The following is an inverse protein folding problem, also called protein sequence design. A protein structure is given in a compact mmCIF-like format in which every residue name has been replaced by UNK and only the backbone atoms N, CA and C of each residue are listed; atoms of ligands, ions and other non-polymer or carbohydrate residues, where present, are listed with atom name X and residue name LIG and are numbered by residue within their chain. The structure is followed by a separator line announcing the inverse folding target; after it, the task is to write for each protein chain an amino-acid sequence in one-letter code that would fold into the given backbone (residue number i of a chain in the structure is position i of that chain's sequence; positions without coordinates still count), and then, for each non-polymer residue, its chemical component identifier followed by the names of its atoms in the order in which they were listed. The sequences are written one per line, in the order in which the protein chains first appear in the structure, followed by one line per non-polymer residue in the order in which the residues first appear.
data_IF_532513061846
#
_entry.id   IF_532513061846
#
_cell.length_a   1.000
_cell.length_b   1.000
_cell.length_c   1.000
_cell.angle_alpha   90.00
_cell.angle_beta   90.00
_cell.angle_gamma   90.00
#
_symmetry.space_group_name_H-M   'P 1'
#
loop_
_entity.id
_entity.type
_entity.pdbx_description
1 polymer ?
#
# COMPACT_ATOMS: atom_id res chain seq x y z
N UNK A 1 -7.38 5.98 -22.28
CA UNK A 1 -7.88 6.75 -22.90
C UNK A 1 -8.30 8.15 -21.84
N UNK A 2 -7.92 9.18 -22.49
CA UNK A 2 -7.64 10.38 -21.32
C UNK A 2 -9.10 10.99 -20.49
N UNK A 3 -8.61 11.07 -19.74
CA UNK A 3 -9.90 11.52 -18.94
C UNK A 3 -9.59 13.15 -18.13
N UNK A 4 -10.74 14.24 -18.49
CA UNK A 4 -10.86 15.22 -17.98
C UNK A 4 -11.89 15.64 -17.05
N UNK A 5 -11.42 15.70 -15.58
CA UNK A 5 -12.41 16.16 -14.77
C UNK A 5 -12.17 17.71 -14.51
N UNK A 6 -13.65 18.31 -14.59
CA UNK A 6 -13.39 19.75 -14.21
C UNK A 6 -14.29 19.82 -13.01
N UNK A 7 -13.99 19.82 -11.76
CA UNK A 7 -14.41 19.69 -10.30
C UNK A 7 -15.60 21.26 -9.96
N UNK A 8 -15.20 21.94 -10.30
CA UNK A 8 -15.50 23.11 -9.99
C UNK A 8 -15.38 24.35 -11.59
N UNK A 9 -16.46 24.92 -11.91
CA UNK A 9 -16.20 25.91 -12.87
C UNK A 9 -17.24 27.37 -12.26
N UNK A 10 -16.63 28.15 -11.84
CA UNK A 10 -16.61 29.73 -11.85
C UNK A 10 -16.37 30.49 -13.14
N UNK A 11 -17.96 31.21 -13.33
CA UNK A 11 -17.64 31.99 -14.72
C UNK A 11 -18.68 33.07 -14.38
N UNK A 12 -17.75 34.41 -14.03
CA UNK A 12 -18.34 35.47 -13.53
C UNK A 12 -17.93 36.73 -15.41
N UNK A 13 -19.25 37.03 -15.08
CA UNK A 13 -19.66 37.80 -16.75
C UNK A 13 -19.54 39.46 -16.28
N UNK A 14 -18.69 39.80 -16.60
CA UNK A 14 -18.66 41.33 -16.41
C UNK A 14 -19.55 42.14 -18.13
N UNK A 15 -20.55 42.90 -17.33
CA UNK A 15 -21.37 43.55 -18.67
C UNK A 15 -21.26 45.14 -18.53
N UNK A 16 -21.06 46.14 -19.40
CA UNK A 16 -21.15 47.53 -19.27
C UNK A 16 -22.36 47.70 -18.25
N UNK A 17 -21.98 48.61 -17.51
CA UNK A 17 -23.45 49.06 -16.71
C UNK A 17 -24.77 49.67 -17.44
N UNK A 18 -24.55 50.31 -18.56
CA UNK A 18 -25.64 50.48 -19.33
C UNK A 18 -26.08 49.35 -20.61
N UNK A 19 -25.90 48.12 -20.28
CA UNK A 19 -26.17 47.40 -21.53
C UNK A 19 -27.62 47.06 -21.18
N UNK A 20 -27.86 46.69 -22.38
CA UNK A 20 -29.56 46.99 -22.47
C UNK A 20 -30.05 45.25 -22.01
N UNK A 21 -29.64 44.29 -22.17
CA UNK A 21 -29.92 42.91 -22.03
C UNK A 21 -29.19 41.94 -21.70
N UNK A 22 -28.76 42.83 -20.04
CA UNK A 22 -27.64 41.93 -18.99
C UNK A 22 -28.27 40.37 -18.91
N UNK A 23 -29.55 39.72 -18.64
CA UNK A 23 -29.60 38.66 -18.32
C UNK A 23 -29.41 37.95 -19.44
N UNK A 24 -29.93 38.32 -20.68
CA UNK A 24 -29.99 37.61 -22.13
C UNK A 24 -28.61 36.95 -22.11
N UNK A 25 -27.52 37.89 -21.95
CA UNK A 25 -25.79 36.94 -22.07
C UNK A 25 -25.72 36.60 -20.81
N UNK A 26 -26.34 36.65 -19.58
CA UNK A 26 -26.16 35.49 -18.24
C UNK A 26 -27.03 34.45 -19.36
N UNK A 27 -27.70 34.04 -20.09
CA UNK A 27 -28.56 32.98 -20.06
C UNK A 27 -27.79 32.66 -21.03
N UNK A 28 -27.39 33.24 -22.37
CA UNK A 28 -26.66 32.64 -23.32
C UNK A 28 -25.06 31.71 -22.70
N UNK A 29 -24.85 32.78 -21.47
CA UNK A 29 -23.41 31.64 -21.29
C UNK A 29 -23.99 30.89 -19.94
N UNK A 30 -24.70 30.89 -19.77
CA UNK A 30 -25.08 29.34 -19.19
C UNK A 30 -25.62 28.58 -19.86
N UNK A 31 -26.12 28.89 -20.67
CA UNK A 31 -26.36 27.83 -21.81
C UNK A 31 -25.23 26.92 -22.88
N UNK A 32 -24.44 28.18 -23.03
CA UNK A 32 -22.97 27.61 -23.75
C UNK A 32 -21.79 26.43 -22.86
N UNK A 33 -22.16 26.84 -21.51
CA UNK A 33 -21.76 26.15 -20.53
C UNK A 33 -21.96 25.06 -20.13
N UNK A 34 -23.17 24.71 -20.29
CA UNK A 34 -23.67 23.64 -20.89
C UNK A 34 -22.94 22.49 -21.41
N UNK A 35 -22.79 23.31 -22.79
CA UNK A 35 -22.14 22.49 -23.95
C UNK A 35 -20.55 22.06 -23.77
N UNK A 36 -20.13 22.83 -22.79
CA UNK A 36 -18.67 22.47 -23.00
C UNK A 36 -17.62 21.34 -22.71
N UNK A 37 -19.04 20.75 -22.17
CA UNK A 37 -18.05 18.93 -21.59
C UNK A 37 -17.74 18.41 -23.29
N UNK A 38 -18.86 18.33 -24.15
CA UNK A 38 -18.28 17.89 -25.76
C UNK A 38 -17.17 18.27 -26.19
N UNK A 39 -17.36 19.66 -26.25
CA UNK A 39 -16.24 20.63 -26.78
C UNK A 39 -14.72 20.11 -26.54
N UNK A 40 -15.04 20.61 -25.08
CA UNK A 40 -13.53 20.46 -24.00
C UNK A 40 -13.01 18.68 -24.42
N UNK A 41 -14.05 17.80 -24.43
CA UNK A 41 -13.41 16.13 -24.79
C UNK A 41 -13.07 16.03 -26.42
N UNK A 42 -13.21 16.92 -27.14
CA UNK A 42 -12.70 17.12 -28.73
C UNK A 42 -11.31 18.05 -28.76
N UNK A 43 -11.51 18.84 -28.21
CA UNK A 43 -10.63 19.19 -27.82
C UNK A 43 -9.17 19.04 -27.10
N UNK A 44 -9.06 18.63 -26.19
CA UNK A 44 -8.80 17.61 -25.73
C UNK A 44 -7.74 16.68 -25.94
N UNK A 45 -8.47 16.18 -27.01
CA UNK A 45 -7.73 15.21 -27.69
C UNK A 45 -6.95 15.82 -28.61
N UNK A 46 -7.21 16.99 -29.25
CA UNK A 46 -6.19 17.49 -30.23
C UNK A 46 -4.71 17.97 -29.64
N UNK A 47 -4.72 18.17 -28.19
CA UNK A 47 -3.82 18.87 -27.49
C UNK A 47 -3.46 18.46 -26.47
N UNK A 48 -3.62 17.21 -26.12
CA UNK A 48 -3.00 16.34 -25.41
C UNK A 48 -2.86 15.68 -25.33
N UNK A 49 -1.08 15.01 -25.39
CA UNK A 49 -0.56 13.75 -26.37
C UNK A 49 -1.59 12.49 -25.55
N UNK A 50 -1.98 11.87 -26.71
CA UNK A 50 -3.14 10.82 -26.22
C UNK A 50 -2.26 9.59 -25.63
N UNK A 51 -0.64 9.69 -25.78
CA UNK A 51 0.21 8.22 -25.34
C UNK A 51 0.46 8.58 -23.94
N UNK A 52 -0.01 9.45 -23.11
CA UNK A 52 0.47 9.94 -22.12
C UNK A 52 -0.46 9.49 -20.79
N UNK A 53 -0.23 8.40 -19.83
CA UNK A 53 -1.01 7.90 -18.66
C UNK A 53 -0.98 8.65 -18.10
N UNK A 54 -0.16 9.76 -17.80
CA UNK A 54 0.09 11.01 -17.02
C UNK A 54 -1.26 11.59 -16.47
N UNK A 55 -0.93 11.93 -14.92
CA UNK A 55 -1.63 12.34 -13.82
C UNK A 55 -1.41 13.91 -13.64
N UNK A 56 -2.52 14.97 -14.14
CA UNK A 56 -2.11 16.22 -14.12
C UNK A 56 -2.98 16.82 -13.32
N UNK A 57 -2.68 17.58 -12.04
CA UNK A 57 -3.42 17.98 -11.33
C UNK A 57 -3.84 19.48 -11.41
N UNK A 58 -4.55 20.37 -11.66
CA UNK A 58 -4.42 21.88 -11.75
C UNK A 58 -5.29 22.48 -10.69
N UNK A 59 -5.16 23.30 -9.97
CA UNK A 59 -5.75 23.81 -9.20
C UNK A 59 -6.84 24.79 -9.18
N UNK A 60 -5.88 25.91 -10.15
CA UNK A 60 -6.80 27.08 -10.66
C UNK A 60 -6.42 27.42 -12.17
N UNK A 61 -7.52 28.03 -13.29
CA UNK A 61 -7.08 28.00 -14.18
C UNK A 61 -7.85 29.11 -14.77
N UNK A 62 -7.23 30.56 -14.81
CA UNK A 62 -8.50 31.59 -14.89
C UNK A 62 -8.29 31.62 -16.39
N UNK A 63 -9.41 32.19 -16.94
CA UNK A 63 -9.64 32.51 -18.47
C UNK A 63 -10.31 34.13 -18.41
N UNK A 64 -9.64 34.37 -19.17
CA UNK A 64 -9.95 36.15 -19.35
C UNK A 64 -10.38 35.98 -20.62
N UNK A 65 -12.16 36.74 -21.55
CA UNK A 65 -12.59 36.32 -22.44
C UNK A 65 -13.08 37.87 -22.56
N UNK A 66 -13.04 38.62 -23.53
CA UNK A 66 -13.53 39.84 -24.12
C UNK A 66 -14.46 39.44 -25.90
N UNK A 67 -15.46 39.10 -25.00
CA UNK A 67 -17.11 38.85 -26.33
C UNK A 67 -17.93 39.94 -26.68
N UNK A 68 -17.64 40.03 -27.58
CA UNK A 68 -19.31 40.42 -28.21
C UNK A 68 -19.94 40.02 -28.61
N UNK A 69 -20.72 39.63 -27.63
CA UNK A 69 -22.37 38.77 -27.35
C UNK A 69 -23.36 38.83 -28.40
N UNK A 70 -23.55 40.16 -28.99
CA UNK A 70 -23.93 40.64 -30.40
C UNK A 70 -24.04 39.55 -31.46
N UNK A 71 -22.84 39.07 -31.62
CA UNK A 71 -22.39 38.39 -32.71
C UNK A 71 -21.93 37.15 -32.69
N UNK A 72 -22.82 36.24 -31.65
CA UNK A 72 -22.03 34.90 -31.53
C UNK A 72 -23.73 34.14 -31.08
N UNK A 73 -23.96 32.72 -31.20
CA UNK A 73 -25.12 32.33 -31.25
C UNK A 73 -24.67 31.06 -30.20
N UNK A 74 -25.13 30.66 -29.03
CA UNK A 74 -24.87 29.76 -28.41
C UNK A 74 -23.69 28.74 -28.52
N UNK A 75 -23.82 28.25 -29.89
CA UNK A 75 -23.02 27.12 -30.43
C UNK A 75 -21.48 27.55 -30.76
N UNK A 76 -21.33 28.92 -31.08
CA UNK A 76 -20.58 29.75 -31.62
C UNK A 76 -19.89 30.04 -30.25
N UNK A 77 -20.35 30.51 -29.21
CA UNK A 77 -19.55 30.48 -28.06
C UNK A 77 -19.32 29.35 -27.00
N UNK A 78 -20.09 27.79 -27.25
CA UNK A 78 -19.25 26.89 -26.83
C UNK A 78 -18.22 26.48 -27.59
N UNK A 79 -17.78 26.59 -28.86
CA UNK A 79 -16.38 26.50 -29.58
C UNK A 79 -15.57 27.51 -29.35
N UNK A 80 -15.75 28.21 -29.14
CA UNK A 80 -15.14 29.60 -28.45
C UNK A 80 -14.46 28.96 -27.19
N UNK A 81 -15.05 29.17 -26.75
CA UNK A 81 -14.83 28.91 -24.49
C UNK A 81 -14.15 27.24 -24.99
N UNK A 82 -14.36 26.41 -25.67
CA UNK A 82 -13.81 24.98 -25.27
C UNK A 82 -12.66 25.39 -26.35
N UNK A 83 -12.22 25.81 -27.47
CA UNK A 83 -10.55 26.12 -27.56
C UNK A 83 -9.73 26.96 -26.98
N UNK A 84 -10.27 28.12 -26.60
CA UNK A 84 -9.95 28.71 -25.62
C UNK A 84 -9.42 28.11 -24.26
N UNK A 85 -10.25 27.53 -23.41
CA UNK A 85 -9.74 26.58 -22.42
C UNK A 85 -8.79 25.64 -22.78
N UNK A 86 -8.91 24.73 -23.47
CA UNK A 86 -8.14 24.23 -24.26
C UNK A 86 -7.14 24.45 -24.34
N UNK A 87 -6.89 25.01 -26.01
CA UNK A 87 -5.20 26.22 -25.75
C UNK A 87 -4.66 26.50 -24.59
N UNK A 88 -5.44 27.39 -23.07
CA UNK A 88 -5.30 27.23 -22.16
C UNK A 88 -4.53 26.52 -20.76
N UNK A 89 -5.19 25.06 -21.29
CA UNK A 89 -4.63 24.33 -20.59
C UNK A 89 -3.36 23.90 -21.46
N UNK A 90 -3.19 23.92 -23.03
CA UNK A 90 -2.61 22.86 -23.45
C UNK A 90 -0.95 24.26 -22.95
N UNK A 91 -1.23 25.69 -23.27
CA UNK A 91 0.29 26.19 -22.68
C UNK A 91 0.38 26.44 -21.26
N UNK A 92 -0.25 25.52 -20.42
CA UNK A 92 -0.21 25.67 -19.06
C UNK A 92 0.68 24.04 -18.91
N UNK A 93 0.09 23.09 -19.62
CA UNK A 93 1.01 21.90 -19.66
C UNK A 93 2.42 22.08 -20.41
N UNK A 94 2.44 22.58 -20.98
CA UNK A 94 3.81 22.94 -21.75
C UNK A 94 4.92 23.72 -21.20
N UNK A 95 4.42 24.42 -20.18
CA UNK A 95 5.11 24.67 -18.74
C UNK A 95 5.38 23.89 -17.72
N UNK A 96 6.71 23.87 -16.83
CA UNK A 96 7.37 23.24 -15.84
C UNK A 96 6.39 23.19 -14.58
N UNK A 97 5.65 22.01 -14.40
CA UNK A 97 4.64 21.84 -13.10
C UNK A 97 5.34 22.79 -11.95
N UNK A 98 4.76 23.69 -11.23
CA UNK A 98 5.67 24.74 -10.47
C UNK A 98 5.25 23.85 -9.10
N UNK A 99 4.68 23.40 -8.99
CA UNK A 99 4.14 22.14 -7.85
C UNK A 99 3.49 22.58 -6.88
N UNK A 100 2.78 24.12 -7.11
CA UNK A 100 1.52 24.87 -5.74
C UNK A 100 0.15 25.02 -6.64
N UNK A 101 0.07 25.58 -8.55
CA UNK A 101 -0.68 25.25 -9.32
C UNK A 101 -0.83 24.03 -9.97
N UNK A 102 0.47 23.59 -10.35
CA UNK A 102 0.14 22.63 -11.10
C UNK A 102 0.77 21.32 -10.72
N UNK A 103 0.30 20.47 -10.64
CA UNK A 103 1.17 18.54 -9.84
C UNK A 103 0.96 17.91 -11.60
N UNK A 104 2.35 17.23 -11.62
CA UNK A 104 2.48 16.12 -12.48
C UNK A 104 2.71 15.01 -11.90
N UNK A 105 1.97 13.81 -11.87
CA UNK A 105 2.32 12.39 -11.91
C UNK A 105 2.70 11.61 -13.20
N UNK A 106 3.81 11.07 -13.41
CA UNK A 106 4.08 10.04 -14.37
C UNK A 106 2.88 8.92 -15.12
N UNK A 107 2.28 8.96 -14.45
CA UNK A 107 1.12 8.09 -14.35
C UNK A 107 -0.34 7.49 -13.33
N UNK A 108 -0.92 7.13 -13.33
CA UNK A 108 -1.89 6.90 -12.83
C UNK A 108 -1.62 5.63 -10.82
N UNK A 109 -0.44 5.22 -11.20
CA UNK A 109 0.33 4.31 -10.34
C UNK A 109 0.87 5.28 -9.27
N UNK A 110 1.78 5.87 -9.62
CA UNK A 110 2.39 7.70 -9.28
C UNK A 110 1.89 7.96 -8.46
N UNK A 111 -0.08 8.39 -9.07
CA UNK A 111 -0.83 9.44 -8.25
C UNK A 111 -1.31 8.61 -6.97
N UNK A 112 -1.48 8.12 -7.29
CA UNK A 112 -2.15 6.33 -6.00
C UNK A 112 -0.97 6.41 -5.41
N UNK A 113 -0.01 6.26 -5.60
CA UNK A 113 1.09 6.14 -4.37
C UNK A 113 1.25 6.77 -3.64
N UNK A 114 1.31 8.16 -5.02
CA UNK A 114 2.00 9.26 -3.39
C UNK A 114 0.73 9.53 -2.13
N UNK A 115 -0.91 9.44 -2.69
CA UNK A 115 -1.79 9.54 -1.81
C UNK A 115 -1.65 8.41 -0.79
N UNK A 116 -1.14 7.21 -0.77
CA UNK A 116 -1.02 6.21 0.14
C UNK A 116 0.22 7.02 1.15
N UNK A 117 1.05 7.20 0.45
CA UNK A 117 2.16 7.59 1.42
C UNK A 117 1.69 9.08 2.01
N UNK A 118 0.91 10.55 1.76
CA UNK A 118 0.40 10.91 2.51
C UNK A 118 -0.35 10.66 3.12
N UNK A 119 -1.54 9.54 3.32
CA UNK A 119 -2.50 8.84 3.69
C UNK A 119 -1.72 7.84 5.27
N UNK A 120 -0.21 7.36 4.46
CA UNK A 120 -0.03 6.79 6.09
C UNK A 120 1.00 7.89 6.87
N UNK A 121 1.40 8.88 6.17
CA UNK A 121 1.94 10.33 6.69
C UNK A 121 1.07 11.36 7.50
N UNK A 122 -0.13 11.04 7.58
CA UNK A 122 -1.30 11.76 8.00
C UNK A 122 -1.44 13.34 7.09
N UNK A 123 -0.91 13.12 6.05
CA UNK A 123 -1.21 14.41 5.10
C UNK A 123 -1.86 14.76 4.38
N UNK A 124 -2.58 13.65 3.29
CA UNK A 124 -3.49 13.97 2.65
C UNK A 124 -4.67 14.31 2.80
N UNK A 125 -5.44 14.46 3.44
CA UNK A 125 -6.69 15.40 3.65
C UNK A 125 -6.52 17.14 3.42
N UNK A 126 -5.09 17.34 4.02
CA UNK A 126 -4.92 18.66 3.26
C UNK A 126 -4.50 19.24 2.05
N UNK A 127 -4.55 17.88 1.25
CA UNK A 127 -3.91 18.55 -0.36
C UNK A 127 -5.15 18.41 -1.13
N UNK A 128 -4.87 19.54 -1.74
CA UNK A 128 -6.67 19.90 -2.58
C UNK A 128 -6.56 18.89 -3.90
N UNK A 129 -5.64 18.45 -4.34
CA UNK A 129 -5.45 17.41 -5.38
C UNK A 129 -6.12 16.08 -5.00
N UNK A 130 -6.01 15.75 -3.72
CA UNK A 130 -6.73 14.33 -3.43
C UNK A 130 -8.14 14.25 -3.22
N UNK A 131 -9.34 15.51 -3.56
CA UNK A 131 -10.58 15.77 -4.01
C UNK A 131 -11.36 14.43 -4.45
N UNK A 132 -10.58 13.42 -5.57
CA UNK A 132 -11.03 12.41 -5.60
C UNK A 132 -10.79 11.06 -4.37
N UNK A 133 -10.57 11.30 -3.85
CA UNK A 133 -10.51 10.87 -2.27
C UNK A 133 -11.07 11.00 -1.25
N UNK A 134 -11.28 12.23 -1.42
CA UNK A 134 -12.14 13.27 -0.06
C UNK A 134 -13.45 11.79 0.55
N UNK A 135 -14.05 11.15 -0.32
CA UNK A 135 -15.07 10.34 0.19
C UNK A 135 -14.34 9.15 1.51
N UNK A 136 -13.19 8.91 1.24
CA UNK A 136 -12.45 7.98 1.86
C UNK A 136 -12.16 8.29 3.35
N UNK A 137 -11.74 9.73 3.87
CA UNK A 137 -11.46 10.37 4.58
C UNK A 137 -12.36 9.70 6.08
N UNK A 138 -13.43 9.07 5.66
CA UNK A 138 -14.38 9.04 6.95
C UNK A 138 -13.73 7.64 7.46
N UNK A 139 -13.26 7.28 7.07
CA UNK A 139 -12.07 5.65 7.10
C UNK A 139 -11.13 5.84 7.89
N UNK A 140 -10.73 4.64 8.57
CA UNK A 140 -9.39 4.48 9.20
C UNK A 140 -8.49 4.03 7.74
N UNK A 141 -6.88 5.12 8.26
CA UNK A 141 -5.76 5.42 7.70
C UNK A 141 -5.59 3.94 6.51
N UNK A 142 -5.52 2.75 7.54
CA UNK A 142 -5.40 1.49 6.82
C UNK A 142 -6.43 1.35 5.87
N UNK A 143 -7.95 1.43 6.12
CA UNK A 143 -8.96 1.54 5.35
C UNK A 143 -9.30 2.03 4.29
N UNK A 144 -8.90 3.52 4.04
CA UNK A 144 -8.28 4.40 3.43
C UNK A 144 -7.60 4.02 2.33
N UNK A 145 -5.84 3.48 2.38
CA UNK A 145 -5.27 3.08 1.90
C UNK A 145 -5.93 2.13 1.06
N UNK A 146 -6.44 0.63 1.36
CA UNK A 146 -7.03 -0.42 0.73
C UNK A 146 -7.98 0.04 -0.51
N UNK A 147 -8.74 1.07 0.38
CA UNK A 147 -9.71 1.32 -0.87
C UNK A 147 -9.24 2.09 -1.79
N UNK A 148 -8.00 2.88 -1.99
CA UNK A 148 -7.67 3.65 -2.76
C UNK A 148 -7.09 2.79 -3.81
N UNK A 149 -6.27 1.62 -3.56
CA UNK A 149 -5.70 0.77 -4.03
C UNK A 149 -6.15 -0.30 -4.84
N UNK A 150 -8.05 -0.83 -4.56
CA UNK A 150 -8.61 -1.68 -4.33
C UNK A 150 -10.01 -1.44 -5.78
N UNK A 151 -9.97 0.03 -5.53
CA UNK A 151 -10.78 1.00 -6.63
C UNK A 151 -10.53 0.95 -7.91
N UNK A 152 -9.07 0.84 -8.52
CA UNK A 152 -8.87 1.38 -9.28
C UNK A 152 -9.52 0.04 -10.22
N UNK A 153 -9.85 0.50 -11.51
CA UNK A 153 -10.55 -0.10 -12.08
C UNK A 153 -9.85 -0.84 -13.26
N UNK A 154 -8.37 -0.74 -13.63
CA UNK A 154 -7.60 -1.27 -14.26
C UNK A 154 -6.87 -2.05 -13.18
N UNK A 155 -6.60 -3.09 -13.12
CA UNK A 155 -6.31 -4.11 -12.55
C UNK A 155 -4.68 -4.27 -12.30
N UNK A 156 -4.19 -3.95 -13.60
CA UNK A 156 -2.82 -3.93 -13.78
C UNK A 156 -2.08 -2.40 -13.12
N UNK A 157 -2.84 -1.35 -12.45
CA UNK A 157 -2.31 -0.27 -11.65
C UNK A 157 -1.74 -1.28 -10.50
N UNK A 158 -2.58 -1.93 -10.00
CA UNK A 158 -2.18 -2.16 -8.54
C UNK A 158 -0.89 -2.73 -8.40
N UNK A 159 0.02 -3.51 -9.34
CA UNK A 159 0.89 -3.97 -9.54
C UNK A 159 2.22 -2.57 -9.41
N UNK A 160 2.03 -1.79 -10.57
CA UNK A 160 2.74 -0.63 -10.67
C UNK A 160 2.78 0.19 -9.40
N UNK A 161 1.66 0.20 -8.69
CA UNK A 161 1.30 1.54 -7.24
C UNK A 161 2.39 0.47 -6.24
N UNK A 162 2.63 -0.68 -5.82
CA UNK A 162 3.58 -1.25 -5.31
C UNK A 162 4.73 -1.00 -5.92
N UNK A 163 4.99 -1.07 -7.03
CA UNK A 163 6.40 -0.59 -7.64
C UNK A 163 6.75 0.63 -6.95
N UNK A 164 5.74 1.68 -7.54
CA UNK A 164 6.33 2.97 -6.89
C UNK A 164 6.56 3.29 -5.54
N UNK A 165 5.86 2.55 -4.68
CA UNK A 165 6.20 2.40 -3.39
C UNK A 165 7.19 1.88 -2.54
N UNK A 166 7.92 0.82 -3.52
CA UNK A 166 9.42 0.34 -3.26
C UNK A 166 10.36 1.28 -4.05
N UNK A 167 10.03 1.67 -5.00
CA UNK A 167 11.21 2.53 -5.59
C UNK A 167 11.16 3.65 -4.65
N UNK A 168 10.04 4.27 -4.26
CA UNK A 168 10.38 5.49 -3.60
C UNK A 168 10.85 5.32 -2.08
N UNK A 169 10.95 3.78 -2.05
CA UNK A 169 11.34 4.02 -0.61
C UNK A 169 10.70 3.76 0.41
N UNK A 170 8.95 3.91 0.44
CA UNK A 170 8.20 3.87 1.17
C UNK A 170 7.23 2.85 1.69
N UNK A 171 7.50 1.42 1.70
CA UNK A 171 7.38 0.47 1.50
C UNK A 171 6.64 0.05 3.05
N UNK A 172 7.97 0.24 3.84
CA UNK A 172 7.96 -0.18 5.33
C UNK A 172 6.56 1.42 6.03
N UNK A 173 6.93 2.73 5.44
CA UNK A 173 5.96 3.16 6.17
C UNK A 173 4.73 3.12 5.97
N UNK A 174 4.29 2.62 4.51
CA UNK A 174 2.68 2.25 4.61
C UNK A 174 2.47 0.73 5.18
N UNK A 175 3.11 0.12 5.36
CA UNK A 175 2.97 -1.35 6.12
C UNK A 175 2.88 -1.35 7.36
N UNK A 176 3.48 -0.39 8.00
CA UNK A 176 3.59 0.11 9.80
C UNK A 176 1.79 0.65 9.38
N UNK A 177 1.10 1.07 9.01
CA UNK A 177 -0.15 1.71 9.41
C UNK A 177 -1.21 0.77 8.80
N UNK A 178 -0.68 -0.31 7.89
CA UNK A 178 -1.71 -1.16 7.75
C UNK A 178 -2.08 -2.25 8.43
N UNK A 179 -3.21 -3.22 8.61
CA UNK A 179 -4.12 -4.03 9.53
C UNK A 179 -3.28 -4.68 8.90
N UNK A 180 -3.38 -6.09 8.80
CA UNK A 180 -2.87 -7.65 8.72
C UNK A 180 -4.22 -8.13 7.52
N UNK A 181 -5.16 -7.75 7.90
CA UNK A 181 -6.45 -8.31 7.03
C UNK A 181 -6.68 -7.13 5.57
N UNK A 182 -6.16 -6.15 5.67
CA UNK A 182 -5.82 -5.00 4.93
C UNK A 182 -4.76 -5.05 4.12
N UNK A 183 -3.69 -5.60 4.39
CA UNK A 183 -2.47 -6.38 3.64
C UNK A 183 -2.85 -6.98 2.30
N UNK A 184 -3.58 -8.17 3.11
CA UNK A 184 -4.24 -9.51 2.95
C UNK A 184 -4.92 -9.03 1.39
N UNK A 185 -6.37 -8.10 1.71
CA UNK A 185 -6.98 -7.69 0.62
C UNK A 185 -6.21 -6.94 -0.44
N UNK A 186 -5.32 -5.83 -0.14
CA UNK A 186 -4.42 -5.30 -1.57
C UNK A 186 -3.78 -6.63 -2.21
N UNK A 187 -2.96 -7.37 -1.13
CA UNK A 187 -2.43 -8.66 -1.98
C UNK A 187 -3.47 -9.66 -2.61
N UNK A 188 -4.46 -9.69 -2.39
CA UNK A 188 -5.28 -10.70 -3.41
C UNK A 188 -6.31 -9.90 -4.42
N UNK A 189 -6.08 -8.56 -4.32
CA UNK A 189 -6.27 -7.71 -5.37
C UNK A 189 -5.34 -7.91 -6.74
N UNK A 190 -4.19 -7.46 -6.21
CA UNK A 190 -2.91 -8.02 -6.62
C UNK A 190 -2.85 -9.16 -7.65
N UNK A 191 -3.37 -10.43 -7.26
CA UNK A 191 -3.36 -11.93 -7.02
C UNK A 191 -4.42 -11.82 -8.25
N UNK A 192 -5.03 -11.25 -8.37
CA UNK A 192 -6.43 -11.82 -9.29
C UNK A 192 -6.02 -10.98 -10.35
N UNK A 193 -5.55 -9.44 -10.31
CA UNK A 193 -5.03 -8.83 -11.42
C UNK A 193 -4.41 -9.40 -12.56
N UNK A 194 -3.80 -10.35 -11.75
CA UNK A 194 -2.51 -11.27 -12.34
C UNK A 194 -2.72 -12.15 -13.54
N UNK A 195 -4.20 -12.83 -13.45
CA UNK A 195 -5.05 -13.58 -13.80
C UNK A 195 -4.93 -15.28 -13.41
N UNK A 196 -5.27 -14.97 -12.44
CA UNK A 196 -5.21 -15.91 -11.33
C UNK A 196 -5.59 -17.52 -12.47
N UNK A 197 -3.94 -18.09 -11.75
CA UNK A 197 -4.03 -19.89 -12.21
C UNK A 197 -3.10 -19.89 -13.19
N UNK A 198 -1.91 -19.61 -13.21
CA UNK A 198 -0.73 -20.18 -13.83
C UNK A 198 -0.08 -21.81 -13.52
N UNK A 199 -0.42 -22.49 -13.51
CA UNK A 199 0.14 -23.99 -13.48
C UNK A 199 1.01 -24.14 -14.04
N UNK A 200 2.34 -22.76 -14.04
CA UNK A 200 3.74 -23.11 -14.25
C UNK A 200 4.34 -23.91 -13.56
N UNK A 201 5.11 -24.98 -14.04
CA UNK A 201 6.08 -25.41 -13.32
C UNK A 201 6.96 -24.64 -12.30
N UNK A 202 7.38 -24.51 -11.21
CA UNK A 202 7.97 -23.66 -10.64
C UNK A 202 9.57 -24.41 -10.48
N UNK A 203 10.36 -23.32 -11.00
CA UNK A 203 12.09 -23.84 -11.28
C UNK A 203 12.63 -23.97 -9.70
N UNK A 204 13.56 -24.36 -9.59
CA UNK A 204 14.74 -24.57 -8.46
C UNK A 204 15.35 -22.98 -8.46
N UNK A 205 15.73 -22.36 -9.83
CA UNK A 205 16.00 -21.06 -9.86
C UNK A 205 14.88 -19.73 -9.15
N UNK A 206 13.86 -20.22 -8.91
CA UNK A 206 12.66 -19.58 -9.15
C UNK A 206 12.68 -19.14 -7.47
N UNK A 207 12.62 -20.44 -6.79
CA UNK A 207 12.76 -21.09 -4.93
C UNK A 207 13.95 -20.03 -4.76
N UNK A 208 14.99 -19.88 -5.29
CA UNK A 208 16.37 -19.38 -4.78
C UNK A 208 16.03 -17.88 -5.00
N UNK A 209 15.74 -17.95 -6.04
CA UNK A 209 15.48 -16.15 -6.21
C UNK A 209 14.51 -15.90 -4.99
N UNK A 210 13.39 -16.53 -4.50
CA UNK A 210 12.65 -15.93 -3.79
C UNK A 210 13.10 -15.66 -2.59
N UNK A 211 13.82 -16.76 -1.88
CA UNK A 211 14.58 -16.77 -1.04
C UNK A 211 16.21 -15.36 -0.43
N UNK A 212 16.34 -15.11 -1.61
CA UNK A 212 17.53 -13.88 -1.92
C UNK A 212 16.46 -12.84 -1.60
N UNK A 213 15.15 -12.64 -2.40
CA UNK A 213 14.67 -11.64 -2.05
C UNK A 213 13.83 -11.60 -0.82
N UNK A 214 13.63 -12.21 0.01
CA UNK A 214 13.32 -12.12 1.22
C UNK A 214 14.25 -11.77 1.69
N UNK A 215 15.74 -12.14 2.30
CA UNK A 215 16.99 -11.98 2.84
C UNK A 215 16.99 -9.85 2.67
N UNK A 216 16.76 -9.72 1.46
CA UNK A 216 16.66 -8.36 1.03
C UNK A 216 15.62 -7.23 1.57
N UNK A 217 14.30 -8.15 1.68
CA UNK A 217 12.89 -7.65 1.94
C UNK A 217 12.81 -7.13 3.36
N UNK A 218 13.48 -6.99 4.45
CA UNK A 218 13.60 -6.58 5.63
C UNK A 218 11.88 -7.45 6.21
N UNK A 219 11.83 -8.34 5.91
CA UNK A 219 10.57 -9.36 6.05
C UNK A 219 10.57 -9.29 7.92
N UNK A 220 9.56 -9.29 8.98
CA UNK A 220 9.31 -9.24 10.01
C UNK A 220 9.21 -10.59 10.34
N UNK A 221 10.15 -11.41 11.20
CA UNK A 221 9.31 -12.63 11.55
C UNK A 221 8.55 -12.52 12.63
N UNK A 222 8.22 -11.68 13.58
CA UNK A 222 7.10 -11.12 14.65
C UNK A 222 5.81 -11.53 14.26
N UNK A 223 5.64 -10.99 12.87
CA UNK A 223 4.18 -11.18 12.35
C UNK A 223 3.91 -12.58 11.66
N UNK A 224 4.83 -12.90 11.80
CA UNK A 224 4.87 -14.20 11.22
C UNK A 224 5.15 -13.95 9.79
N UNK A 225 5.64 -15.37 9.07
CA UNK A 225 6.75 -14.93 7.47
C UNK A 225 5.59 -15.30 6.84
N UNK A 226 4.39 -15.89 6.36
CA UNK A 226 3.50 -15.71 5.43
C UNK A 226 2.43 -14.62 5.87
N UNK A 227 2.53 -13.49 7.15
CA UNK A 227 1.86 -12.45 6.68
C UNK A 227 2.00 -11.99 5.49
N UNK A 228 0.23 -11.36 5.42
CA UNK A 228 0.30 -10.56 3.81
C UNK A 228 1.70 -9.57 3.95
N UNK A 229 1.90 -8.90 4.60
CA UNK A 229 2.77 -7.71 5.03
C UNK A 229 4.78 -7.92 4.68
N UNK A 230 4.17 -9.28 5.03
CA UNK A 230 6.02 -9.85 4.70
C UNK A 230 5.67 -10.68 2.78
N UNK A 231 4.20 -11.04 2.77
CA UNK A 231 4.20 -11.12 1.48
C UNK A 231 4.38 -10.18 0.44
N UNK A 232 3.91 -8.75 0.87
CA UNK A 232 3.96 -7.64 0.22
C UNK A 232 5.36 -6.91 0.69
N UNK A 233 6.17 -7.14 1.44
CA UNK A 233 7.20 -6.42 1.33
C UNK A 233 8.53 -7.45 0.05
N UNK A 234 8.45 -9.20 -0.04
CA UNK A 234 8.81 -9.27 -0.68
C UNK A 234 8.40 -9.51 -2.21
N UNK A 235 7.32 -8.96 -2.57
CA UNK A 235 6.55 -8.88 -3.70
C UNK A 235 6.80 -7.73 -4.26
N UNK A 236 7.09 -6.57 -3.09
CA UNK A 236 7.48 -5.04 -3.86
C UNK A 236 8.85 -5.41 -4.03
N UNK A 237 10.11 -6.04 -3.24
CA UNK A 237 11.21 -5.96 -3.64
C UNK A 237 11.62 -7.00 -5.24
N UNK A 238 10.56 -7.53 -5.33
CA UNK A 238 10.87 -8.69 -6.61
C UNK A 238 10.42 -7.65 -7.68
N UNK A 239 9.19 -6.62 -7.40
CA UNK A 239 8.86 -5.96 -8.71
C UNK A 239 10.17 -4.52 -8.65
N UNK A 240 10.76 -3.92 -7.66
CA UNK A 240 12.16 -3.24 -7.90
C UNK A 240 13.17 -3.89 -8.32
N UNK A 241 13.24 -5.21 -8.65
CA UNK A 241 14.21 -5.59 -9.22
C UNK A 241 14.07 -5.51 -10.94
N UNK A 242 12.62 -5.90 -10.98
CA UNK A 242 11.85 -5.68 -12.56
C UNK A 242 11.70 -4.30 -13.37
N UNK A 243 12.62 -3.25 -12.40
CA UNK A 243 12.09 -1.84 -12.72
C UNK A 243 12.84 -1.61 -14.49
N UNK A 244 13.35 -2.16 -14.85
CA UNK A 244 13.46 -2.07 -16.68
C UNK A 244 12.78 -2.63 -17.46
N UNK A 245 11.78 -3.58 -17.21
CA UNK A 245 10.66 -3.77 -18.08
C UNK A 245 9.27 -4.71 -17.08
N UNK A 246 8.42 -3.69 -17.35
CA UNK A 246 7.15 -4.29 -16.33
C UNK A 246 6.85 -5.82 -16.45
N UNK A 247 6.92 -6.55 -15.91
CA UNK A 247 6.34 -8.25 -15.52
C UNK A 247 5.14 -7.98 -16.19
N UNK A 248 5.48 -9.61 -17.04
CA UNK A 248 4.06 -9.90 -17.96
C UNK A 248 3.22 -10.39 -16.57
N UNK A 249 1.94 -10.27 -16.72
CA UNK A 249 0.76 -10.63 -15.77
C UNK A 249 0.64 -12.29 -15.49
N UNK A 250 1.64 -12.98 -16.58
CA UNK A 250 1.89 -13.93 -15.54
C UNK A 250 2.98 -14.74 -15.53
N UNK A 251 3.98 -13.95 -15.27
CA UNK A 251 5.15 -13.85 -14.48
C UNK A 251 4.74 -13.30 -13.04
N UNK A 252 4.00 -12.56 -13.25
CA UNK A 252 3.22 -11.80 -11.91
C UNK A 252 2.40 -12.74 -10.69
N UNK A 253 1.29 -13.61 -11.80
CA UNK A 253 1.03 -15.04 -11.41
C UNK A 253 1.34 -15.94 -11.02
N UNK A 254 2.72 -16.44 -11.57
CA UNK A 254 3.64 -17.26 -11.40
C UNK A 254 4.53 -16.82 -10.21
N UNK A 255 4.91 -15.60 -9.87
CA UNK A 255 5.65 -15.39 -8.68
C UNK A 255 4.44 -15.54 -7.04
N UNK A 256 3.16 -14.74 -7.46
CA UNK A 256 2.42 -14.93 -6.15
C UNK A 256 1.81 -16.45 -5.82
N UNK A 257 1.99 -17.40 -7.37
CA UNK A 257 1.88 -18.57 -6.42
C UNK A 257 2.79 -19.37 -5.67
N UNK A 258 4.00 -18.91 -6.81
CA UNK A 258 5.39 -18.96 -5.77
C UNK A 258 5.48 -18.85 -4.13
N UNK A 259 4.98 -17.48 -3.80
CA UNK A 259 5.19 -17.03 -2.89
C UNK A 259 4.35 -17.08 -1.73
N UNK A 260 3.20 -17.78 -2.12
CA UNK A 260 1.87 -18.37 -1.71
C UNK A 260 2.54 -19.75 -0.98
N UNK A 261 2.60 -20.49 -1.88
CA UNK A 261 2.98 -22.17 -1.51
C UNK A 261 4.23 -22.17 -0.44
N UNK A 262 5.29 -21.15 -1.17
CA UNK A 262 6.74 -21.27 -0.80
C UNK A 262 6.78 -20.23 0.62
N UNK A 263 5.88 -18.90 1.17
CA UNK A 263 6.28 -18.48 2.31
C UNK A 263 5.48 -19.01 3.52
N UNK A 264 4.31 -19.72 3.69
CA UNK A 264 3.64 -20.98 4.55
C UNK A 264 5.36 -21.59 5.15
N UNK A 265 5.58 -22.73 4.13
CA UNK A 265 6.49 -23.79 4.03
C UNK A 265 7.85 -22.90 4.70
N UNK A 266 8.25 -21.97 4.67
CA UNK A 266 9.72 -21.37 5.23
C UNK A 266 8.97 -20.67 6.34
N UNK A 267 7.51 -20.41 6.96
CA UNK A 267 6.91 -19.73 8.42
C UNK A 267 7.50 -21.56 8.86
N UNK A 268 7.49 -22.71 8.38
CA UNK A 268 7.82 -24.48 9.21
C UNK A 268 9.03 -23.99 9.35
N UNK A 269 10.02 -23.79 8.68
CA UNK A 269 11.31 -24.31 8.25
C UNK A 269 11.93 -23.22 10.25
N UNK A 270 11.53 -21.79 9.56
CA UNK A 270 12.01 -20.90 10.64
C UNK A 270 12.00 -21.42 12.06
N UNK A 271 11.12 -22.28 12.78
CA UNK A 271 9.98 -22.11 13.59
C UNK A 271 10.84 -23.75 14.37
N UNK A 272 11.79 -24.20 12.89
CA UNK A 272 12.52 -25.89 13.76
C UNK A 272 13.98 -25.41 14.10
N UNK A 273 14.49 -25.16 15.34
CA UNK A 273 15.57 -25.19 15.75
C UNK A 273 16.80 -26.00 15.13
N UNK A 274 16.73 -27.55 14.86
CA UNK A 274 17.32 -28.25 14.52
C UNK A 274 17.60 -28.47 12.99
N UNK A 275 18.77 -27.80 12.35
CA UNK A 275 18.46 -27.40 10.72
C UNK A 275 19.16 -29.23 10.01
N UNK A 276 20.09 -29.93 10.67
CA UNK A 276 20.04 -31.07 10.75
C UNK A 276 19.31 -31.96 10.18
N UNK A 277 18.32 -32.60 11.43
CA UNK A 277 17.56 -33.43 11.30
C UNK A 277 16.63 -32.82 10.35
N UNK A 278 16.12 -31.55 10.18
CA UNK A 278 14.76 -30.68 9.38
C UNK A 278 15.21 -31.11 8.02
N UNK A 279 16.76 -31.15 7.23
CA UNK A 279 17.25 -31.20 6.35
C UNK A 279 17.06 -32.89 5.85
N UNK A 280 17.01 -33.89 6.83
CA UNK A 280 17.08 -35.15 6.97
C UNK A 280 15.66 -35.30 6.98
N UNK A 281 14.49 -34.83 6.81
CA UNK A 281 13.26 -35.11 7.15
C UNK A 281 13.01 -34.72 5.53
N UNK A 282 13.16 -33.30 5.00
CA UNK A 282 12.67 -33.13 3.83
C UNK A 282 13.31 -34.10 3.08
N UNK A 283 14.40 -34.33 2.88
CA UNK A 283 15.26 -35.36 2.10
C UNK A 283 15.15 -36.68 2.23
N UNK A 284 14.22 -37.25 3.01
CA UNK A 284 13.63 -38.31 3.20
C UNK A 284 12.15 -38.50 3.14
N UNK A 285 11.68 -36.98 2.44
CA UNK A 285 10.28 -36.87 2.42
C UNK A 285 9.26 -36.67 3.86
N UNK A 286 9.37 -36.75 5.08
CA UNK A 286 8.79 -37.43 5.82
C UNK A 286 8.54 -35.84 6.50
N UNK A 287 7.61 -35.56 5.61
CA UNK A 287 7.10 -34.22 6.49
C UNK A 287 6.45 -34.14 7.39
N UNK A 288 5.10 -35.21 7.93
CA UNK A 288 4.60 -35.26 8.92
C UNK A 288 5.85 -35.11 10.48
N UNK A 289 6.79 -35.36 10.23
CA UNK A 289 7.73 -35.33 11.08
C UNK A 289 8.01 -33.68 11.09
N UNK A 290 7.99 -33.29 9.94
CA UNK A 290 8.83 -31.54 10.00
C UNK A 290 7.32 -30.72 10.47
N UNK A 291 5.89 -30.90 10.26
CA UNK A 291 5.18 -30.03 10.88
C UNK A 291 4.67 -30.51 12.60
N UNK A 292 5.07 -31.88 13.08
CA UNK A 292 5.36 -31.89 14.18
C UNK A 292 6.00 -31.43 15.30
N UNK A 293 7.10 -31.39 14.46
CA UNK A 293 8.41 -30.48 15.07
C UNK A 293 8.30 -29.00 14.99
N UNK A 294 7.26 -28.22 14.32
CA UNK A 294 7.19 -26.94 13.58
C UNK A 294 6.37 -26.33 15.01
N UNK A 295 5.19 -27.55 15.16
CA UNK A 295 4.26 -27.20 16.54
C UNK A 295 3.23 -26.20 15.41
N UNK A 296 3.24 -26.06 14.41
CA UNK A 296 2.44 -25.28 13.33
C UNK A 296 1.00 -25.87 13.10
N UNK A 297 -0.03 -25.39 12.70
CA UNK A 297 -1.25 -25.78 12.13
C UNK A 297 -1.02 -26.47 11.04
N UNK A 298 -1.70 -27.42 10.77
CA UNK A 298 -1.88 -28.22 9.61
C UNK A 298 -1.55 -27.78 7.97
N UNK A 299 -1.81 -26.69 8.06
CA UNK A 299 -2.11 -25.66 6.61
C UNK A 299 -0.99 -25.79 5.95
N UNK A 300 0.11 -25.69 6.26
CA UNK A 300 1.40 -26.23 5.56
C UNK A 300 1.44 -27.43 4.53
N UNK A 301 0.73 -28.67 4.85
CA UNK A 301 0.85 -29.77 4.32
C UNK A 301 0.28 -29.62 2.99
N UNK A 302 -1.05 -29.05 2.54
CA UNK A 302 -1.41 -28.97 0.96
C UNK A 302 -0.12 -28.33 0.25
N UNK A 303 0.80 -27.89 1.06
CA UNK A 303 2.03 -27.47 -0.26
C UNK A 303 3.14 -28.40 -0.27
N UNK A 304 3.24 -29.26 0.16
CA UNK A 304 4.47 -30.18 0.56
C UNK A 304 4.94 -30.97 -0.94
N UNK A 305 3.63 -31.60 -1.60
CA UNK A 305 3.71 -31.83 -2.91
C UNK A 305 4.20 -31.60 -3.74
N UNK A 306 4.03 -30.03 -3.78
CA UNK A 306 4.71 -28.76 -4.94
C UNK A 306 5.98 -29.17 -4.28
N UNK A 307 6.77 -28.59 -2.96
CA UNK A 307 7.94 -28.84 -2.37
C UNK A 307 8.95 -29.75 -2.73
N UNK A 308 8.28 -31.22 -3.02
CA UNK A 308 8.78 -32.13 -3.21
C UNK A 308 9.05 -32.12 -4.68
N UNK A 309 8.18 -31.67 -5.56
CA UNK A 309 8.35 -31.81 -6.69
C UNK A 309 9.42 -30.46 -7.38
N UNK A 310 9.42 -29.52 -7.09
CA UNK A 310 10.64 -28.74 -7.40
C UNK A 310 12.04 -29.16 -6.21
N UNK A 311 11.97 -29.57 -5.46
CA UNK A 311 13.62 -30.50 -4.75
C UNK A 311 13.51 -31.39 -5.69
N UNK A 312 13.14 -32.05 -5.94
CA UNK A 312 13.55 -33.49 -6.98
C UNK A 312 14.45 -34.16 -6.63
N UNK A 313 13.89 -34.49 -4.91
CA UNK A 313 15.03 -34.59 -4.37
C UNK A 313 16.80 -34.58 -4.66
N UNK A 314 17.07 -32.90 -4.42
CA UNK A 314 18.58 -32.75 -4.61
C UNK A 314 18.37 -32.40 -3.28
N UNK A 315 18.97 -33.07 -1.86
CA UNK A 315 19.11 -32.45 -1.30
C UNK A 315 20.67 -31.28 -0.86
N UNK A 316 21.08 -30.86 -1.88
CA UNK A 316 22.35 -30.24 -2.06
C UNK A 316 21.71 -28.68 -2.31
N UNK A 317 20.39 -28.65 -2.84
CA UNK A 317 19.58 -27.45 -2.97
C UNK A 317 18.94 -26.70 -2.08
N UNK A 318 17.97 -27.99 -1.33
CA UNK A 318 17.70 -28.51 0.26
C UNK A 318 18.14 -27.33 0.72
N UNK A 319 19.88 -27.49 1.37
CA UNK A 319 20.08 -27.28 2.04
C UNK A 319 20.64 -26.09 1.68
N UNK A 320 21.02 -25.60 0.31
CA UNK A 320 20.74 -24.05 -0.39
C UNK A 320 20.01 -23.41 0.76
N UNK A 321 18.70 -23.39 0.22
CA UNK A 321 17.32 -23.42 1.04
C UNK A 321 17.67 -22.63 2.31
N UNK A 322 17.37 -23.72 3.13
CA UNK A 322 17.34 -23.74 4.47
C UNK A 322 18.73 -22.86 5.23
N UNK A 323 19.96 -23.21 4.51
CA UNK A 323 21.14 -22.44 5.24
C UNK A 323 21.04 -20.77 4.39
N UNK A 324 20.67 -20.48 3.50
CA UNK A 324 19.91 -18.74 3.46
C UNK A 324 19.19 -18.72 3.87
N UNK A 325 17.94 -19.29 5.15
CA UNK A 325 17.07 -18.76 5.63
C UNK A 325 17.15 -19.05 7.47
N UNK A 326 18.57 -19.38 7.25
CA UNK A 326 19.55 -19.40 8.58
C UNK A 326 19.56 -18.55 10.23
N UNK A 327 20.43 -17.36 8.87
CA UNK A 327 20.34 -15.69 9.37
C UNK A 327 18.57 -15.16 10.04
N UNK A 328 17.72 -15.64 8.88
CA UNK A 328 16.26 -15.24 9.39
C UNK A 328 15.27 -15.97 10.90
N UNK A 329 16.22 -16.34 11.43
CA UNK A 329 15.81 -17.56 12.03
C UNK A 329 15.13 -16.40 13.53
N UNK A 330 14.33 -16.76 14.04
CA UNK A 330 13.54 -16.03 15.15
C UNK A 330 14.70 -15.68 16.06
N UNK A 331 15.39 -15.24 16.47
CA UNK A 331 16.33 -14.96 17.80
C UNK A 331 15.24 -15.96 18.66
N UNK A 332 16.02 -16.84 19.11
CA UNK A 332 15.06 -17.69 20.17
C UNK A 332 15.23 -16.85 21.13
N UNK A 333 13.67 -16.55 21.71
CA UNK A 333 13.02 -15.98 23.15
C UNK A 333 14.21 -16.84 24.12
N UNK A 334 15.43 -15.60 24.09
CA UNK A 334 16.71 -16.10 24.89
C UNK A 334 16.13 -15.15 25.83
N UNK A 335 15.49 -15.98 27.41
CA UNK A 335 14.24 -15.66 28.21
C UNK A 335 13.22 -15.86 27.83
N UNK A 336 12.44 -16.78 28.44
CA UNK A 336 11.03 -16.39 29.01
C UNK A 336 11.07 -15.44 29.52
N UNK A 337 10.20 -14.27 29.22
CA UNK A 337 9.90 -13.15 29.89
C UNK A 337 9.76 -13.51 31.50
N UNK A 338 10.72 -13.15 32.21
CA UNK A 338 10.47 -13.32 33.31
C UNK A 338 9.14 -13.02 33.73
N UNK A 339 8.03 -14.09 34.13
CA UNK A 339 6.28 -13.83 34.53
C UNK A 339 6.44 -12.56 34.61
N UNK A 340 5.87 -11.87 33.47
CA UNK A 340 5.35 -10.43 34.08
C UNK A 340 4.68 -10.31 34.97
N UNK A 341 4.98 -10.13 36.03
CA UNK A 341 4.27 -10.30 37.34
C UNK A 341 3.04 -9.73 37.08
N UNK A 342 1.88 -10.11 36.56
CA UNK A 342 0.48 -9.34 36.58
C UNK A 342 0.04 -8.97 38.10
N UNK A 343 0.13 -8.08 38.62
CA UNK A 343 0.04 -7.22 39.20
C UNK A 343 -1.42 -6.79 39.72
N UNK A 344 -2.28 -8.21 39.96
CA UNK A 344 -3.46 -8.11 40.34
C UNK A 344 -4.29 -7.37 41.50
N UNK A 345 -3.97 -5.94 41.09
CA UNK A 345 -4.96 -5.30 42.70
C UNK A 345 -6.21 -5.69 42.39
N UNK A 346 -6.65 -6.12 43.47
CA UNK A 346 -8.02 -5.90 43.87
C UNK A 346 -8.64 -4.15 44.19
N UNK A 347 -7.62 -3.67 44.20
CA UNK A 347 -8.22 -1.77 43.33
C UNK A 347 -7.99 -1.17 42.09
N UNK A 348 -9.19 -1.69 41.34
CA UNK A 348 -9.42 -1.34 39.64
C UNK A 348 -8.71 0.26 39.26
N UNK A 349 -8.75 1.66 40.58
CA UNK A 349 -8.36 2.87 40.60
C UNK A 349 -6.79 2.77 40.55
N UNK A 350 -5.89 2.02 41.27
CA UNK A 350 -4.37 2.19 41.68
C UNK A 350 -3.86 2.04 40.38
N UNK A 351 -4.08 1.68 39.24
CA UNK A 351 -3.37 2.01 37.74
C UNK A 351 -3.08 3.18 37.54
N UNK A 352 -3.94 3.87 37.82
CA UNK A 352 -3.36 5.56 37.33
C UNK A 352 -1.96 6.18 37.66
N UNK A 353 -2.04 5.07 39.42
CA UNK A 353 -0.75 5.50 39.85
C UNK A 353 0.88 4.53 39.54
N UNK A 354 0.31 3.65 38.56
CA UNK A 354 1.48 2.67 38.45
C UNK A 354 2.87 3.98 37.80
N UNK A 355 2.31 4.81 36.88
CA UNK A 355 3.92 5.67 36.85
C UNK A 355 4.96 6.31 37.69
N UNK A 356 3.67 6.58 38.75
CA UNK A 356 3.99 7.13 40.03
C UNK A 356 4.90 6.84 40.75
N UNK A 357 4.34 5.33 41.15
CA UNK A 357 4.99 4.11 41.94
C UNK A 357 6.45 3.84 40.83
N UNK A 358 6.57 4.19 40.16
CA UNK A 358 7.65 3.34 39.48
C UNK A 358 8.87 3.92 39.26
N UNK A 359 8.18 5.65 39.10
CA UNK A 359 9.57 6.33 39.45
C UNK A 359 9.95 6.53 40.50
N UNK A 360 9.06 6.29 41.38
CA UNK A 360 9.38 6.73 43.44
C UNK A 360 10.15 5.52 43.68
N UNK A 361 10.44 4.52 42.76
CA UNK A 361 10.99 3.05 43.29
C UNK A 361 10.39 2.81 44.54
N UNK A 362 9.24 3.11 44.69
CA UNK A 362 9.00 2.85 45.95
C UNK A 362 9.16 1.50 46.29
N UNK A 363 9.18 0.09 45.50
CA UNK A 363 9.29 -1.11 45.86
C UNK A 363 10.37 -1.35 46.50
N UNK A 364 11.47 -0.21 45.94
CA UNK A 364 13.07 -0.66 46.68
C UNK A 364 13.00 0.17 47.83
N UNK A 365 12.26 0.88 47.95
CA UNK A 365 12.05 1.74 49.69
C UNK A 365 11.65 0.68 50.46
N UNK A 366 10.49 0.25 50.18
CA UNK A 366 9.98 -0.80 50.92
C UNK A 366 10.30 -2.06 51.51
N UNK A 367 11.20 -2.72 50.23
CA UNK A 367 12.21 -3.99 50.95
C UNK A 367 13.04 -3.53 51.48
N UNK A 368 13.69 -2.30 51.53
CA UNK A 368 14.94 -1.45 52.47
C UNK A 368 14.71 -1.14 54.14
N UNK A 369 12.99 -1.32 54.52
CA UNK A 369 12.72 -0.41 55.58
C UNK A 369 11.16 -1.49 55.92
N UNK A 370 11.30 -2.66 55.68
CA UNK A 370 10.31 -3.50 55.76
C UNK A 370 11.10 -4.54 57.58
N UNK A 371 11.55 -4.41 58.49
CA UNK A 371 12.42 -5.39 59.48
C UNK A 371 11.48 -6.03 60.23
N UNK A 372 10.28 -6.85 59.42
CA UNK A 372 10.06 -8.21 60.22
C UNK A 372 8.58 -9.14 59.56
N UNK A 373 8.84 -10.50 59.57
CA UNK A 373 8.49 -11.01 58.62
C UNK A 373 7.02 -11.20 58.69
N UNK A 374 6.06 -10.38 59.08
CA UNK A 374 4.56 -10.05 58.39
C UNK A 374 4.30 -9.52 57.77
N UNK A 375 4.64 -8.30 57.55
CA UNK A 375 4.53 -7.31 57.09
C UNK A 375 4.69 -7.64 55.28
N UNK A 376 5.90 -8.37 54.80
CA UNK A 376 6.22 -8.69 53.50
C UNK A 376 5.85 -10.16 53.27
N UNK A 377 4.45 -10.48 53.47
CA UNK A 377 3.61 -11.90 53.85
C UNK A 377 2.49 -11.41 53.18
N UNK A 378 1.81 -10.17 53.82
CA UNK A 378 0.59 -9.47 53.18
C UNK A 378 0.69 -8.92 52.13
N UNK A 379 2.12 -8.31 51.51
CA UNK A 379 2.17 -7.98 50.13
C UNK A 379 2.56 -8.59 49.63
N UNK A 380 3.12 -9.64 49.48
CA UNK A 380 3.07 -10.83 48.78
C UNK A 380 1.71 -11.74 47.86
N UNK A 381 0.81 -11.53 48.44
CA UNK A 381 -0.50 -11.89 48.18
C UNK A 381 -0.97 -11.12 47.03
N UNK A 382 -0.63 -10.00 46.57
CA UNK A 382 -1.43 -8.31 45.94
C UNK A 382 0.13 -7.97 44.88
N UNK A 383 1.22 -8.93 44.75
CA UNK A 383 1.83 -8.60 43.53
C UNK A 383 1.91 -9.80 42.70
#
# INVERSE_FOLDING_TARGET
MSRLVIEHLNAECLVPHQHPQPERVRILLDDALGGLQAVLAAAAARFLPIQSNAVWCIRRLDLDLALDVGRFDAHQLDELLGQRLAASIATLLRQPPDGQNVLFFADQAHYVAQFVVDCATGRAWQRWYYRPFQGLSALSTSQAIRQAIVREADEAIIPAIVGCLHDGGHTETVLRVLTEADAQAIYQAARRAAGGHTSGLVSQGDVLQLVRLWTHANVQPREGYASAKNRWRVWAAWRGQQSAQPPSPAQEAAWHALAGQWLPFLDLVAGIADTESLLADVAGGRFTEIVRRARQPVYAMEYLPSIQSVAAGNPRWLRQVVSALAPLRRPEATTQPEATRTLATLCSSLFLLLPTITALRLPDLLERHAPSTDAAQIWRVWL
#
